data_IF_453144261961
#
_entry.id   IF_453144261961
#
_cell.length_a   1.000
_cell.length_b   1.000
_cell.length_c   1.000
_cell.angle_alpha   90.00
_cell.angle_beta   90.00
_cell.angle_gamma   90.00
#
_symmetry.space_group_name_H-M   'P 1'
#
loop_
_entity.id
_entity.type
_entity.pdbx_description
1 polymer ?
#
# COMPACT_ATOMS: atom_id res chain seq x y z
N UNK A 1 15.62 -5.00 -32.14
CA UNK A 1 15.91 -5.92 -31.08
C UNK A 1 14.42 -7.20 -31.06
N UNK A 2 14.65 -7.94 -30.67
CA UNK A 2 13.32 -8.89 -31.18
C UNK A 2 12.90 -8.96 -29.89
N UNK A 3 11.28 -8.84 -30.15
CA UNK A 3 10.38 -9.04 -28.69
C UNK A 3 9.99 -10.69 -28.61
N UNK A 4 10.84 -10.73 -27.17
CA UNK A 4 10.85 -11.49 -26.69
C UNK A 4 9.60 -12.22 -26.49
N UNK A 5 9.26 -13.42 -27.29
CA UNK A 5 7.59 -14.22 -26.76
C UNK A 5 7.94 -14.21 -25.26
N UNK A 6 6.43 -13.85 -25.17
CA UNK A 6 5.70 -13.23 -23.92
C UNK A 6 6.25 -15.01 -22.77
N UNK A 7 6.09 -15.96 -24.00
CA UNK A 7 6.33 -17.59 -22.91
C UNK A 7 7.61 -17.67 -22.39
N UNK A 8 8.99 -16.98 -23.26
CA UNK A 8 10.49 -17.01 -22.50
C UNK A 8 10.84 -16.17 -21.64
N UNK A 9 9.81 -15.01 -21.36
CA UNK A 9 10.16 -13.68 -20.37
C UNK A 9 9.28 -14.66 -19.72
N UNK A 10 8.28 -15.78 -19.32
CA UNK A 10 7.69 -16.42 -18.29
C UNK A 10 8.46 -17.51 -17.24
N UNK A 11 9.52 -18.04 -18.56
CA UNK A 11 10.08 -19.35 -18.20
C UNK A 11 11.70 -18.56 -18.33
N UNK A 12 12.09 -17.77 -18.29
CA UNK A 12 13.02 -16.77 -17.18
C UNK A 12 12.90 -16.22 -16.11
N UNK A 13 11.49 -15.70 -15.94
CA UNK A 13 10.95 -15.64 -14.47
C UNK A 13 11.09 -16.48 -13.36
N UNK A 14 10.73 -17.79 -14.21
CA UNK A 14 10.57 -19.12 -13.24
C UNK A 14 12.55 -19.31 -13.00
N UNK A 15 12.93 -19.91 -13.62
CA UNK A 15 14.20 -20.09 -14.09
C UNK A 15 15.06 -19.51 -12.89
N UNK A 16 15.01 -18.08 -12.78
CA UNK A 16 15.54 -17.27 -11.81
C UNK A 16 14.80 -17.06 -10.58
N UNK A 17 13.72 -17.26 -10.26
CA UNK A 17 13.00 -18.08 -9.20
C UNK A 17 13.66 -18.99 -8.34
N UNK A 18 13.11 -20.26 -9.31
CA UNK A 18 14.48 -21.71 -8.89
C UNK A 18 15.64 -20.96 -8.55
N UNK A 19 16.59 -20.48 -9.51
CA UNK A 19 17.52 -20.46 -8.86
C UNK A 19 17.86 -19.59 -7.77
N UNK A 20 17.36 -18.67 -6.96
CA UNK A 20 17.35 -17.81 -5.77
C UNK A 20 17.02 -18.97 -4.89
N UNK A 21 15.99 -19.62 -5.17
CA UNK A 21 15.27 -20.46 -3.94
C UNK A 21 16.23 -21.68 -3.53
N UNK A 22 16.95 -22.24 -5.12
CA UNK A 22 17.65 -23.55 -4.69
C UNK A 22 19.27 -22.99 -3.98
N UNK A 23 19.37 -21.61 -4.31
CA UNK A 23 20.67 -21.20 -4.16
C UNK A 23 20.61 -20.65 -2.35
N UNK A 24 19.46 -20.53 -2.05
CA UNK A 24 19.27 -19.91 -0.72
C UNK A 24 19.03 -21.50 -0.03
N UNK A 25 18.50 -22.23 -0.53
CA UNK A 25 18.40 -23.79 0.25
C UNK A 25 19.42 -24.17 0.51
N UNK A 26 20.58 -24.17 -0.80
CA UNK A 26 21.96 -24.88 -0.36
C UNK A 26 23.06 -23.84 0.20
N UNK A 27 22.33 -22.47 0.70
CA UNK A 27 23.90 -21.76 1.39
C UNK A 27 23.30 -21.87 2.83
N UNK A 28 22.03 -21.93 3.32
CA UNK A 28 21.70 -22.18 3.96
C UNK A 28 22.21 -23.70 4.83
N UNK A 29 23.30 -23.52 6.41
CA UNK A 29 23.74 -24.51 7.02
C UNK A 29 24.97 -24.91 6.13
N UNK A 30 25.31 -24.33 5.03
CA UNK A 30 26.97 -24.50 4.98
C UNK A 30 27.67 -22.96 4.31
N UNK A 31 26.58 -21.95 4.09
CA UNK A 31 27.64 -20.87 4.14
C UNK A 31 27.06 -19.71 5.26
N UNK A 32 25.83 -19.47 5.83
CA UNK A 32 25.46 -19.17 7.16
C UNK A 32 24.43 -20.30 7.88
N UNK A 33 23.97 -20.04 9.21
CA UNK A 33 23.48 -20.80 10.10
C UNK A 33 22.27 -20.60 9.69
N UNK A 34 21.52 -21.94 9.93
CA UNK A 34 19.90 -21.92 9.42
C UNK A 34 19.26 -21.25 10.84
N UNK A 35 20.03 -21.09 11.47
CA UNK A 35 19.85 -20.07 13.05
C UNK A 35 19.11 -18.71 12.40
N UNK A 36 20.00 -17.96 11.52
CA UNK A 36 19.86 -16.67 11.20
C UNK A 36 19.20 -16.00 9.82
N UNK A 37 19.38 -17.46 8.60
CA UNK A 37 18.37 -17.81 7.13
C UNK A 37 17.54 -18.51 7.20
N UNK A 38 17.29 -19.02 7.85
CA UNK A 38 16.12 -20.41 7.68
C UNK A 38 16.56 -21.37 6.44
N UNK A 39 15.72 -22.34 5.78
CA UNK A 39 15.43 -22.54 4.65
C UNK A 39 14.12 -22.74 4.01
N UNK A 40 14.26 -22.25 2.51
CA UNK A 40 12.86 -22.51 1.89
C UNK A 40 12.13 -23.66 2.34
N UNK A 41 12.71 -24.75 2.24
CA UNK A 41 11.95 -26.06 2.61
C UNK A 41 11.25 -26.07 3.67
N UNK A 42 11.88 -25.74 4.68
CA UNK A 42 11.54 -25.32 6.21
C UNK A 42 10.08 -24.36 6.52
N UNK A 43 10.45 -22.88 5.83
CA UNK A 43 9.57 -22.48 5.91
C UNK A 43 8.24 -22.94 4.89
N UNK A 44 8.07 -23.67 3.90
CA UNK A 44 7.14 -24.14 3.26
C UNK A 44 6.61 -25.15 4.01
N UNK A 45 6.96 -25.63 4.65
CA UNK A 45 6.58 -26.81 5.63
C UNK A 45 5.74 -26.20 6.81
N UNK A 46 6.36 -25.17 7.35
CA UNK A 46 5.60 -24.24 8.42
C UNK A 46 4.76 -23.09 8.38
N UNK A 47 4.45 -22.60 7.04
CA UNK A 47 3.33 -22.29 6.18
C UNK A 47 2.27 -23.41 5.96
N UNK A 48 2.80 -24.37 5.82
CA UNK A 48 1.46 -25.28 5.23
C UNK A 48 0.77 -25.80 6.55
N UNK A 49 1.95 -25.73 7.33
CA UNK A 49 1.03 -26.05 8.99
C UNK A 49 0.33 -25.19 9.37
N UNK A 50 0.66 -23.47 9.32
CA UNK A 50 0.07 -22.53 9.48
C UNK A 50 -1.42 -22.08 8.79
N UNK A 51 -1.50 -22.31 7.51
CA UNK A 51 -2.94 -23.04 6.62
C UNK A 51 -3.39 -23.56 7.22
N UNK A 52 -3.11 -25.28 7.36
CA UNK A 52 -3.81 -26.11 7.82
C UNK A 52 -4.65 -26.09 8.80
N UNK A 53 -3.31 -25.49 10.06
CA UNK A 53 -4.23 -25.22 11.77
C UNK A 53 -5.29 -23.92 11.20
N UNK A 54 -5.33 -23.19 9.98
CA UNK A 54 -6.03 -21.62 10.05
C UNK A 54 -5.24 -20.42 10.43
N UNK A 55 -4.09 -20.79 11.42
CA UNK A 55 -3.78 -19.77 11.98
C UNK A 55 -3.28 -18.62 11.46
N UNK A 56 -2.78 -19.09 9.81
CA UNK A 56 -2.31 -17.44 8.82
C UNK A 56 -3.83 -16.58 8.93
N UNK A 57 -4.98 -17.20 8.59
CA UNK A 57 -6.21 -16.73 7.94
C UNK A 57 -6.97 -15.80 9.03
N UNK A 58 -6.46 -16.43 10.54
CA UNK A 58 -7.59 -15.74 11.58
C UNK A 58 -6.28 -14.69 11.65
N UNK A 59 -5.23 -14.62 12.21
CA UNK A 59 -3.83 -13.43 12.11
C UNK A 59 -4.14 -12.75 10.52
N UNK A 60 -3.98 -13.61 9.77
CA UNK A 60 -3.92 -12.44 8.13
C UNK A 60 -5.36 -11.72 8.18
N UNK A 61 -6.54 -12.48 8.53
CA UNK A 61 -8.02 -11.35 8.22
C UNK A 61 -8.01 -10.27 9.62
N UNK A 62 -7.18 -10.24 10.69
CA UNK A 62 -6.94 -9.11 11.59
C UNK A 62 -6.05 -8.03 10.87
N UNK A 63 -5.04 -8.46 10.37
CA UNK A 63 -4.24 -7.29 9.58
C UNK A 63 -4.93 -6.69 8.21
N UNK A 64 -5.27 -7.88 7.61
CA UNK A 64 -6.38 -6.96 6.49
C UNK A 64 -7.44 -5.99 6.73
N UNK A 65 -7.86 -6.24 8.00
CA UNK A 65 -9.25 -5.43 8.52
C UNK A 65 -8.54 -4.08 8.88
N UNK A 66 -7.14 -4.42 9.83
CA UNK A 66 -6.79 -2.73 10.07
C UNK A 66 -6.05 -1.97 8.71
N UNK A 67 -5.62 -2.89 7.96
CA UNK A 67 -5.19 -2.25 6.85
C UNK A 67 -6.16 -1.73 5.67
N UNK A 68 -6.90 -2.33 5.27
CA UNK A 68 -8.11 -1.88 4.73
C UNK A 68 -9.07 -1.00 5.23
N UNK A 69 -9.35 -1.05 6.59
CA UNK A 69 -10.18 0.39 7.31
C UNK A 69 -9.30 1.41 7.24
N UNK A 70 -8.09 1.42 7.81
CA UNK A 70 -7.12 2.24 7.74
C UNK A 70 -6.76 3.21 5.98
N UNK A 71 -6.59 2.32 5.22
CA UNK A 71 -6.47 2.79 3.72
C UNK A 71 -8.06 3.12 3.47
N UNK A 72 -9.16 2.82 3.78
CA UNK A 72 -10.13 3.21 3.34
C UNK A 72 -10.22 4.55 3.97
N UNK A 73 -10.53 5.04 5.39
CA UNK A 73 -10.39 5.90 6.38
C UNK A 73 -9.49 7.33 5.89
N UNK A 74 -8.07 6.64 5.50
CA UNK A 74 -6.98 8.13 5.19
C UNK A 74 -7.38 8.48 3.84
N UNK A 75 -7.11 7.68 2.99
CA UNK A 75 -7.75 7.56 1.43
C UNK A 75 -8.74 8.14 1.29
N UNK A 76 -10.19 8.04 1.66
CA UNK A 76 -11.30 9.21 1.71
C UNK A 76 -10.59 10.42 2.46
N UNK A 77 -10.47 10.80 3.40
CA UNK A 77 -9.73 12.28 4.03
C UNK A 77 -9.14 12.36 3.39
N UNK A 78 -7.82 11.60 2.24
CA UNK A 78 -6.87 12.26 1.79
C UNK A 78 -7.45 12.94 0.40
N UNK A 79 -8.39 12.09 0.37
CA UNK A 79 -9.13 12.67 -1.68
C UNK A 79 -9.85 13.95 -1.15
N UNK A 80 -11.10 13.70 -0.14
CA UNK A 80 -11.49 14.82 0.46
C UNK A 80 -10.94 16.29 0.35
N UNK A 81 -9.47 16.41 1.19
CA UNK A 81 -8.81 17.12 0.97
C UNK A 81 -8.15 17.51 0.43
N UNK A 82 -7.72 16.73 -0.48
CA UNK A 82 -6.71 16.75 -2.01
C UNK A 82 -7.32 17.64 -2.80
N UNK A 83 -8.76 17.14 -2.83
CA UNK A 83 -9.85 18.14 -3.98
C UNK A 83 -10.21 19.15 -3.52
N UNK A 84 -10.36 19.43 -2.07
CA UNK A 84 -10.54 20.77 -1.62
C UNK A 84 -9.66 22.33 -1.78
N UNK A 85 -8.29 21.33 -1.11
CA UNK A 85 -7.13 22.65 -0.96
C UNK A 85 -6.88 22.45 -2.38
N UNK A 86 -6.70 21.56 -3.11
CA UNK A 86 -5.86 22.16 -4.93
C UNK A 86 -7.05 23.08 -5.52
N UNK A 87 -8.40 23.25 -5.04
CA UNK A 87 -9.30 24.24 -5.49
C UNK A 87 -8.85 25.75 -4.89
N UNK A 88 -8.32 25.63 -3.51
CA UNK A 88 -8.56 26.74 -2.77
C UNK A 88 -6.74 27.33 -2.71
N UNK A 89 -6.96 27.75 -3.78
CA UNK A 89 -5.50 28.49 -4.36
C UNK A 89 -4.89 29.09 -2.89
N UNK A 90 -5.18 30.30 -2.65
CA UNK A 90 -5.29 31.21 -1.51
C UNK A 90 -4.75 30.43 -0.08
N UNK A 91 -5.28 29.49 0.27
CA UNK A 91 -5.44 28.40 1.33
C UNK A 91 -4.09 27.42 1.17
N UNK A 92 -3.85 27.30 0.25
CA UNK A 92 -2.93 25.99 -0.71
C UNK A 92 -1.65 26.82 -0.16
N UNK A 93 -1.17 27.86 -0.64
CA UNK A 93 -0.07 28.60 -0.64
C UNK A 93 0.43 29.03 0.99
N UNK A 94 -0.62 29.31 1.73
CA UNK A 94 -0.61 29.54 3.15
C UNK A 94 -0.32 28.37 4.16
N UNK A 95 -0.76 27.06 3.29
CA UNK A 95 -0.76 25.78 4.63
C UNK A 95 0.47 25.02 3.94
N UNK A 96 1.17 25.42 2.66
CA UNK A 96 2.28 24.34 2.30
C UNK A 96 3.01 24.56 2.67
N UNK A 97 3.74 25.13 3.61
CA UNK A 97 5.07 24.80 4.33
C UNK A 97 5.07 24.00 5.30
N UNK A 98 3.54 24.01 6.15
CA UNK A 98 3.15 23.47 7.47
C UNK A 98 2.76 21.67 6.49
N UNK A 99 2.21 21.70 5.13
CA UNK A 99 1.79 20.52 4.64
C UNK A 99 3.18 19.45 4.58
N UNK A 100 4.74 20.33 3.77
CA UNK A 100 5.22 19.80 3.84
C UNK A 100 6.09 19.40 4.81
N UNK A 101 5.84 20.36 6.28
CA UNK A 101 6.70 19.58 7.59
C UNK A 101 6.13 18.44 8.01
N UNK A 102 4.91 18.39 7.72
CA UNK A 102 4.24 16.87 8.49
C UNK A 102 4.23 16.08 7.58
N UNK A 103 4.38 16.27 6.28
CA UNK A 103 4.57 15.45 4.95
C UNK A 103 5.88 14.40 5.80
N UNK A 104 7.22 15.20 6.07
CA UNK A 104 8.20 14.82 6.29
C UNK A 104 8.68 14.27 7.24
N UNK A 105 7.65 14.27 8.45
CA UNK A 105 7.41 13.71 9.87
C UNK A 105 7.43 11.52 9.48
N UNK A 106 8.13 11.22 9.56
CA UNK A 106 8.56 9.63 9.73
C UNK A 106 7.10 9.34 10.46
N UNK A 107 5.81 8.80 9.59
CA UNK A 107 4.42 8.71 10.57
C UNK A 107 4.68 7.03 11.50
N UNK A 108 5.37 6.49 10.74
CA UNK A 108 5.43 4.95 11.45
C UNK A 108 6.30 5.29 13.24
N UNK A 109 7.17 6.32 13.25
CA UNK A 109 7.92 6.83 14.87
C UNK A 109 6.70 7.39 15.34
N UNK A 110 5.69 7.45 15.15
CA UNK A 110 4.41 8.18 15.78
C UNK A 110 3.60 7.09 16.57
N UNK A 111 3.76 5.87 16.61
CA UNK A 111 2.98 4.63 16.36
C UNK A 111 3.21 4.66 18.10
N UNK A 112 4.28 4.57 19.22
CA UNK A 112 4.28 5.01 20.27
C UNK A 112 3.04 6.26 20.89
N UNK A 113 3.01 7.23 20.09
CA UNK A 113 1.68 8.21 20.66
C UNK A 113 0.77 8.13 20.69
N UNK A 114 0.48 7.19 19.06
CA UNK A 114 -1.00 6.62 18.70
C UNK A 114 -1.60 5.68 20.24
N UNK A 115 -0.24 4.77 20.51
CA UNK A 115 -0.64 3.78 21.56
C UNK A 115 -0.94 4.63 23.13
N UNK A 116 -0.30 6.01 23.29
CA UNK A 116 -0.25 6.34 24.20
C UNK A 116 -1.88 7.25 23.70
N UNK A 117 -2.30 8.00 22.74
CA UNK A 117 -3.70 8.49 23.00
C UNK A 117 -4.60 7.35 22.59
N UNK A 118 -4.70 6.28 22.43
CA UNK A 118 -5.77 5.51 21.88
C UNK A 118 -5.54 4.23 22.24
N UNK A 119 -4.52 3.74 23.34
CA UNK A 119 -4.11 2.89 23.94
C UNK A 119 -4.30 1.66 22.90
N UNK A 120 -3.55 0.41 23.55
CA UNK A 120 -3.52 -1.16 22.62
C UNK A 120 -5.22 -1.56 22.01
N UNK A 121 -5.08 -1.58 21.25
CA UNK A 121 -6.67 -1.44 20.08
C UNK A 121 -6.22 -1.67 18.76
N UNK A 122 -7.40 -2.14 18.30
CA UNK A 122 -7.58 -1.61 16.91
C UNK A 122 -7.65 -0.64 16.08
N UNK A 123 -8.16 0.23 17.03
CA UNK A 123 -8.36 1.52 16.44
C UNK A 123 -7.29 2.56 16.49
N UNK A 124 -6.41 1.98 16.89
CA UNK A 124 -4.70 2.81 17.21
C UNK A 124 -3.88 2.41 15.86
N UNK A 125 -4.09 0.95 15.42
CA UNK A 125 -3.68 0.77 14.06
C UNK A 125 -3.89 1.37 12.92
N UNK A 126 -5.62 1.30 13.08
CA UNK A 126 -6.38 1.81 11.82
C UNK A 126 -5.85 3.36 11.83
N UNK A 127 -5.78 4.19 12.66
CA UNK A 127 -5.81 5.55 13.01
C UNK A 127 -4.07 5.92 12.32
N UNK A 128 -3.51 5.42 13.34
CA UNK A 128 -1.85 5.11 12.52
C UNK A 128 -1.68 5.24 11.05
N UNK A 129 -2.63 3.51 10.60
CA UNK A 129 -2.44 3.01 9.11
C UNK A 129 -3.33 4.55 7.52
N UNK A 130 -4.29 5.28 8.89
CA UNK A 130 -5.14 5.98 7.82
C UNK A 130 -3.75 7.39 7.61
N UNK A 131 -3.27 7.97 8.91
CA UNK A 131 -2.27 8.96 8.77
C UNK A 131 -1.44 8.62 8.34
N UNK A 132 -0.63 7.65 7.81
CA UNK A 132 0.38 7.23 6.47
C UNK A 132 -0.35 7.73 4.98
N UNK A 133 -1.50 6.87 4.88
CA UNK A 133 -2.54 6.57 3.87
C UNK A 133 -2.80 8.14 3.34
N UNK A 134 -3.27 9.18 4.37
CA UNK A 134 -3.49 10.14 4.34
C UNK A 134 -3.09 11.24 3.60
N UNK A 135 -1.85 11.46 3.65
CA UNK A 135 -0.61 11.90 2.66
C UNK A 135 -0.69 11.50 1.85
N UNK A 136 -0.15 10.09 1.22
CA UNK A 136 -0.16 9.84 -0.01
C UNK A 136 -1.05 9.93 -1.08
N UNK A 137 -2.43 9.91 -0.87
CA UNK A 137 -3.96 9.89 -1.13
C UNK A 137 -3.87 11.34 -1.33
N UNK A 138 -3.86 12.29 -0.08
CA UNK A 138 -3.77 14.07 -0.26
C UNK A 138 -2.80 14.75 -1.45
N UNK A 139 -1.79 14.18 -1.30
CA UNK A 139 -0.67 14.91 -2.01
C UNK A 139 -0.79 14.25 -3.24
N UNK A 140 -1.45 13.51 -3.62
CA UNK A 140 -1.34 12.98 -5.41
C UNK A 140 -2.43 13.61 -5.67
N UNK A 141 -3.94 13.70 -4.94
CA UNK A 141 -4.96 14.14 -5.15
C UNK A 141 -5.17 15.49 -5.61
N UNK A 142 -4.54 16.50 -4.53
CA UNK A 142 -3.66 17.93 -4.55
C UNK A 142 -2.98 18.05 -6.14
N UNK A 143 -1.95 17.21 -6.51
CA UNK A 143 -1.18 17.79 -7.77
C UNK A 143 -1.82 17.35 -8.80
N UNK A 144 -2.90 16.12 -8.92
CA UNK A 144 -4.22 16.20 -9.51
C UNK A 144 -5.54 17.02 -10.05
N UNK A 145 -5.71 17.96 -9.28
CA UNK A 145 -6.44 18.75 -8.83
C UNK A 145 -5.78 20.08 -9.57
N UNK A 146 -4.83 20.39 -9.15
CA UNK A 146 -4.05 21.56 -10.06
C UNK A 146 -3.25 21.51 -11.26
N UNK A 147 -3.23 20.21 -11.54
CA UNK A 147 -2.62 19.93 -12.79
C UNK A 147 -4.03 20.24 -14.07
N UNK A 148 -5.22 20.52 -14.14
CA UNK A 148 -6.06 20.26 -14.48
C UNK A 148 -5.85 21.96 -15.34
N UNK A 149 -6.35 21.66 -16.86
CA UNK A 149 -5.38 22.79 -17.68
C UNK A 149 -6.45 23.86 -17.30
N UNK A 150 -6.13 25.17 -17.38
CA UNK A 150 -7.09 26.29 -17.32
C UNK A 150 -7.42 27.00 -18.19
N UNK A 151 -7.40 26.29 -19.50
CA UNK A 151 -7.95 26.19 -20.99
C UNK A 151 -9.15 25.84 -20.82
N UNK A 152 -9.44 24.13 -20.24
CA UNK A 152 -10.53 24.24 -20.38
C UNK A 152 -11.38 24.26 -19.51
N UNK A 153 -11.22 24.74 -18.69
CA UNK A 153 -11.82 25.19 -17.11
C UNK A 153 -12.55 26.78 -17.88
N UNK A 154 -11.81 27.40 -18.75
CA UNK A 154 -12.06 28.73 -19.16
C UNK A 154 -13.49 28.78 -20.43
N UNK A 155 -13.07 27.42 -21.07
CA UNK A 155 -14.11 27.11 -22.37
C UNK A 155 -15.39 26.91 -21.77
N UNK A 156 -15.36 26.14 -20.44
CA UNK A 156 -16.42 25.53 -19.75
C UNK A 156 -17.19 26.75 -19.56
N UNK A 157 -17.02 28.14 -18.94
CA UNK A 157 -16.97 28.78 -18.41
C UNK A 157 -18.04 29.95 -19.30
N UNK A 158 -16.96 30.00 -20.68
CA UNK A 158 -17.81 30.95 -21.80
C UNK A 158 -18.79 30.13 -22.32
N UNK A 159 -19.14 28.88 -21.84
CA UNK A 159 -20.30 27.95 -22.74
C UNK A 159 -21.18 28.11 -21.37
N UNK A 160 -20.85 29.13 -20.54
CA UNK A 160 -21.99 29.31 -19.29
C UNK A 160 -22.33 28.23 -18.10
N UNK A 161 -20.73 27.11 -17.72
CA UNK A 161 -20.71 26.18 -16.73
C UNK A 161 -20.94 26.87 -15.42
N UNK A 162 -21.27 26.43 -14.32
CA UNK A 162 -21.58 26.97 -12.86
C UNK A 162 -20.08 26.44 -12.45
N UNK A 163 -19.59 26.57 -11.51
CA UNK A 163 -18.63 25.64 -10.59
C UNK A 163 -19.02 24.40 -10.36
N UNK A 164 -19.98 23.89 -10.14
CA UNK A 164 -20.52 22.67 -9.86
C UNK A 164 -19.79 21.90 -11.09
N UNK A 165 -20.94 22.14 -12.30
CA UNK A 165 -20.07 21.80 -13.88
C UNK A 165 -18.68 21.70 -13.96
N UNK A 166 -17.84 23.05 -14.00
CA UNK A 166 -16.91 22.74 -13.78
C UNK A 166 -15.53 21.53 -12.88
N UNK A 167 -16.42 21.58 -11.42
CA UNK A 167 -16.01 20.67 -10.52
C UNK A 167 -16.08 19.16 -11.02
N UNK A 168 -17.31 18.71 -11.68
CA UNK A 168 -17.82 17.43 -11.86
C UNK A 168 -17.65 17.00 -13.60
N UNK A 169 -17.36 17.84 -14.28
CA UNK A 169 -17.21 17.96 -15.80
C UNK A 169 -15.71 17.57 -16.06
N UNK A 170 -14.88 18.43 -15.20
CA UNK A 170 -13.69 18.65 -15.70
C UNK A 170 -12.50 18.47 -14.31
N UNK A 171 -12.57 18.45 -13.57
CA UNK A 171 -11.72 18.38 -12.64
C UNK A 171 -11.91 17.16 -11.81
N UNK A 172 -12.73 16.42 -11.64
CA UNK A 172 -12.82 15.76 -10.94
C UNK A 172 -12.40 14.10 -11.78
N UNK A 173 -12.79 14.43 -13.36
CA UNK A 173 -12.46 13.38 -13.88
C UNK A 173 -11.02 13.52 -14.28
N UNK A 174 -10.58 14.32 -14.68
CA UNK A 174 -9.08 14.78 -14.70
C UNK A 174 -8.15 14.31 -13.31
N UNK A 175 -8.39 14.56 -12.82
CA UNK A 175 -8.29 13.95 -11.19
C UNK A 175 -7.97 12.82 -10.36
N UNK A 176 -8.88 12.18 -11.53
CA UNK A 176 -9.74 10.36 -11.13
C UNK A 176 -8.12 9.69 -11.30
N UNK A 177 -7.25 9.82 -12.01
CA UNK A 177 -6.28 9.40 -12.48
C UNK A 177 -5.22 9.27 -11.21
N UNK A 178 -4.94 10.89 -10.79
CA UNK A 178 -4.20 11.37 -9.75
C UNK A 178 -4.05 10.57 -8.73
N UNK A 179 -5.84 10.19 -8.02
CA UNK A 179 -6.25 9.66 -7.11
C UNK A 179 -6.36 8.13 -7.01
N UNK A 180 -6.53 7.61 -8.07
CA UNK A 180 -5.93 6.19 -7.86
C UNK A 180 -4.39 6.07 -8.22
N UNK A 181 -3.57 6.68 -9.07
CA UNK A 181 -2.14 6.62 -8.66
C UNK A 181 -1.39 6.38 -7.23
N UNK A 182 -2.23 8.08 -6.53
CA UNK A 182 -2.19 7.82 -4.88
C UNK A 182 -2.71 6.49 -3.74
N UNK A 183 -3.67 6.31 -4.50
CA UNK A 183 -4.30 4.94 -3.15
C UNK A 183 -3.49 3.78 -4.08
N UNK A 184 -3.10 3.64 -5.24
CA UNK A 184 -1.97 2.46 -5.28
C UNK A 184 -0.80 2.55 -4.86
N UNK A 185 -0.15 3.65 -4.98
CA UNK A 185 1.12 3.74 -4.08
C UNK A 185 1.21 3.99 -2.39
N UNK A 186 -0.39 3.76 -1.94
CA UNK A 186 -0.66 3.85 -0.35
C UNK A 186 -1.10 2.49 0.41
N UNK A 187 -0.92 1.30 -0.88
CA UNK A 187 -1.45 -0.02 -0.10
C UNK A 187 -0.32 -1.04 0.12
N UNK A 188 0.85 -0.80 0.30
CA UNK A 188 2.01 -1.16 0.58
C UNK A 188 2.97 -0.61 2.13
N UNK A 189 2.20 0.75 2.10
CA UNK A 189 2.27 1.46 3.20
C UNK A 189 1.12 1.33 4.20
N UNK A 190 -0.25 1.33 3.52
CA UNK A 190 -1.35 0.82 4.85
C UNK A 190 -1.14 -0.52 5.45
N UNK A 191 -0.25 -1.96 4.62
CA UNK A 191 0.22 -2.68 5.16
C UNK A 191 1.29 -2.41 6.45
N UNK A 192 2.75 -1.84 6.10
CA UNK A 192 3.49 -1.42 6.61
C UNK A 192 2.34 -0.46 8.27
N UNK A 193 1.68 0.28 8.22
CA UNK A 193 1.11 0.75 8.87
C UNK A 193 0.44 0.03 9.99
N UNK A 194 -0.38 -1.03 9.32
CA UNK A 194 -0.85 -1.68 10.51
C UNK A 194 -0.03 -3.04 11.04
N UNK A 195 1.01 -3.36 10.11
CA UNK A 195 2.01 -4.29 10.64
C UNK A 195 2.99 -3.41 11.81
N UNK A 196 3.28 -2.08 11.69
CA UNK A 196 4.15 -1.55 13.03
C UNK A 196 3.22 -1.59 14.11
N UNK A 197 2.06 -1.39 13.65
CA UNK A 197 1.10 -1.21 15.14
C UNK A 197 0.42 -2.29 15.82
N UNK A 198 1.02 -3.62 15.22
CA UNK A 198 1.02 -5.02 15.32
C UNK A 198 2.24 -5.45 16.15
N UNK A 199 3.20 -4.90 15.74
CA UNK A 199 4.99 -5.30 16.05
C UNK A 199 4.72 -4.48 17.57
N UNK A 200 4.05 -3.23 17.80
CA UNK A 200 4.37 -2.62 19.11
C UNK A 200 3.47 -3.12 20.34
N UNK A 201 2.69 -2.91 19.91
CA UNK A 201 1.26 -3.49 20.21
C UNK A 201 0.17 -4.69 19.87
N UNK A 202 0.53 -5.62 20.17
CA UNK A 202 -0.71 -6.39 19.68
C UNK A 202 -0.25 -7.86 19.96
N UNK A 203 -1.30 -8.66 20.22
CA UNK A 203 -1.30 -10.11 20.66
C UNK A 203 -2.26 -11.35 19.53
N UNK A 204 -2.29 -10.48 18.33
CA UNK A 204 -2.77 -10.97 17.10
C UNK A 204 -2.61 -10.04 15.87
N UNK A 205 -2.94 -10.82 14.69
CA UNK A 205 -2.41 -10.29 13.32
C UNK A 205 -0.94 -10.68 12.99
N UNK A 206 -0.17 -10.99 11.49
CA UNK A 206 0.55 -11.15 11.10
C UNK A 206 2.00 -10.41 11.58
N UNK A 207 1.55 -9.07 11.51
CA UNK A 207 2.92 -8.41 12.40
C UNK A 207 3.29 -9.12 13.82
N UNK A 208 1.97 -9.73 14.64
CA UNK A 208 2.35 -9.98 15.83
C UNK A 208 2.89 -11.19 15.81
N UNK A 209 2.93 -12.34 14.55
CA UNK A 209 3.16 -13.47 14.81
C UNK A 209 4.73 -13.00 14.19
N UNK A 210 5.25 -12.39 13.29
CA UNK A 210 6.14 -11.65 12.86
C UNK A 210 7.03 -11.62 14.40
N UNK A 211 6.31 -10.77 15.63
CA UNK A 211 7.17 -10.02 16.67
C UNK A 211 7.39 -11.40 17.46
N UNK A 212 6.32 -12.21 17.35
CA UNK A 212 6.32 -13.66 18.38
C UNK A 212 7.39 -14.17 17.90
N UNK A 213 7.32 -14.69 16.73
CA UNK A 213 8.93 -15.44 16.41
C UNK A 213 10.19 -15.26 16.62
N UNK A 214 10.72 -13.59 16.12
CA UNK A 214 11.21 -12.81 16.45
C UNK A 214 11.72 -12.94 17.83
N UNK A 215 11.25 -12.51 19.07
CA UNK A 215 11.42 -13.23 20.23
C UNK A 215 11.81 -14.36 20.92
N UNK A 216 11.13 -15.45 20.21
CA UNK A 216 11.44 -16.24 20.44
C UNK A 216 12.91 -17.03 19.93
N UNK A 217 13.49 -16.16 19.05
CA UNK A 217 14.51 -16.45 17.76
C UNK A 217 14.03 -17.52 16.93
N UNK A 218 12.63 -18.11 16.82
CA UNK A 218 12.19 -18.71 15.24
C UNK A 218 12.41 -18.11 14.28
N UNK A 219 13.67 -18.09 13.25
CA UNK A 219 13.55 -17.41 12.18
C UNK A 219 12.75 -18.17 11.41
N UNK A 220 12.22 -19.40 11.12
CA UNK A 220 11.40 -19.92 10.07
C UNK A 220 10.33 -19.01 10.55
N UNK A 221 9.54 -19.20 11.72
CA UNK A 221 8.31 -18.65 11.94
C UNK A 221 8.26 -16.94 11.30
N UNK A 222 9.13 -16.14 11.59
CA UNK A 222 9.47 -15.06 11.17
C UNK A 222 9.85 -15.04 9.26
N UNK A 223 10.64 -15.80 8.53
CA UNK A 223 9.78 -15.78 7.42
C UNK A 223 8.82 -16.31 7.10
N UNK A 224 8.07 -17.42 7.59
CA UNK A 224 6.57 -17.89 7.44
C UNK A 224 5.73 -16.74 7.55
N UNK A 225 5.97 -15.59 8.83
CA UNK A 225 4.89 -14.49 8.62
C UNK A 225 5.10 -13.55 7.32
N UNK A 226 6.54 -13.48 7.05
CA UNK A 226 6.57 -12.67 5.96
C UNK A 226 6.31 -12.66 4.65
N UNK A 227 6.46 -14.05 4.42
CA UNK A 227 5.58 -14.56 2.83
C UNK A 227 4.51 -14.58 3.48
N UNK A 228 3.83 -14.49 4.01
CA UNK A 228 1.87 -14.39 4.87
C UNK A 228 1.65 -13.09 4.01
N UNK A 229 2.43 -12.18 4.93
CA UNK A 229 2.08 -10.63 4.51
C UNK A 229 2.77 -10.26 3.07
N UNK A 230 3.52 -10.54 2.28
CA UNK A 230 3.91 -10.71 1.00
C UNK A 230 2.43 -11.21 -0.20
N UNK A 231 1.66 -12.15 0.60
CA UNK A 231 0.75 -12.73 -0.01
C UNK A 231 -0.62 -11.87 0.18
N UNK A 232 -0.70 -11.49 1.12
CA UNK A 232 -1.47 -10.21 1.54
C UNK A 232 -1.44 -8.82 0.59
N UNK A 233 0.09 -8.74 0.12
CA UNK A 233 0.21 -7.38 -0.30
C UNK A 233 -0.16 -7.12 -1.63
N UNK A 234 0.14 -8.68 -1.94
CA UNK A 234 0.22 -8.62 -3.83
C UNK A 234 -1.91 -8.67 -4.05
N UNK A 235 -2.30 -9.27 -3.16
CA UNK A 235 -3.66 -9.36 -3.26
C UNK A 235 -4.40 -8.50 -2.99
N UNK A 236 -4.14 -7.20 -2.35
CA UNK A 236 -4.37 -6.01 -1.70
C UNK A 236 -3.81 -4.94 -3.38
N UNK A 237 -2.79 -5.05 -3.89
CA UNK A 237 -2.17 -4.17 -5.15
C UNK A 237 -3.48 -4.76 -6.10
N UNK A 238 -3.43 -6.29 -6.73
CA UNK A 238 -4.37 -7.13 -7.65
C UNK A 238 -5.57 -6.06 -7.51
N UNK A 239 -6.40 -6.32 -6.32
CA UNK A 239 -7.64 -5.68 -5.77
C UNK A 239 -7.74 -4.16 -6.29
N UNK A 240 -7.05 -3.23 -5.91
CA UNK A 240 -6.66 -2.26 -6.13
C UNK A 240 -6.72 -1.77 -7.43
N UNK A 241 -5.73 -2.59 -8.07
CA UNK A 241 -5.68 -2.58 -10.09
C UNK A 241 -7.19 -2.98 -10.70
N UNK A 242 -7.46 -3.68 -9.69
CA UNK A 242 -9.45 -4.07 -10.62
C UNK A 242 -9.52 -3.12 -10.20
N UNK A 243 -9.93 -2.41 -9.40
CA UNK A 243 -10.83 -1.34 -8.91
C UNK A 243 -10.51 -0.15 -9.98
N UNK A 244 -9.40 0.14 -10.26
CA UNK A 244 -8.74 1.09 -10.85
C UNK A 244 -9.34 0.71 -12.72
N UNK A 245 -9.30 -0.40 -12.75
CA UNK A 245 -9.35 -0.78 -14.41
C UNK A 245 -10.79 -0.81 -14.10
N UNK A 246 -11.89 -0.42 -13.22
CA UNK A 246 -13.30 -0.87 -13.56
C UNK A 246 -14.19 0.93 -13.35
N UNK A 247 -13.04 1.67 -12.99
CA UNK A 247 -13.39 2.97 -12.75
C UNK A 247 -12.88 3.84 -13.55
N UNK A 248 -12.11 3.46 -14.92
CA UNK A 248 -11.44 4.24 -15.64
C UNK A 248 -11.31 3.28 -16.94
N UNK A 249 -12.39 2.91 -17.44
CA UNK A 249 -12.83 2.29 -18.64
C UNK A 249 -11.97 2.50 -19.69
N UNK A 250 -11.77 4.37 -19.93
CA UNK A 250 -11.42 5.22 -20.96
C UNK A 250 -10.03 4.76 -21.43
N UNK A 251 -9.32 4.67 -19.95
CA UNK A 251 -7.82 4.63 -20.42
C UNK A 251 -7.17 3.67 -21.41
N UNK A 252 -6.68 4.18 -22.36
CA UNK A 252 -6.08 3.24 -23.25
C UNK A 252 -5.04 2.06 -22.64
N UNK A 253 -5.26 0.97 -23.36
CA UNK A 253 -4.44 -0.12 -22.89
C UNK A 253 -2.86 -0.51 -22.98
N UNK A 254 -2.23 0.57 -23.94
CA UNK A 254 -0.90 0.74 -24.02
C UNK A 254 -0.44 1.40 -23.13
N UNK A 255 -1.04 2.02 -22.40
CA UNK A 255 -0.38 2.73 -20.37
C UNK A 255 -0.52 1.45 -19.72
N UNK A 256 -1.15 0.18 -19.97
CA UNK A 256 -1.18 -1.05 -19.18
C UNK A 256 0.42 -1.89 -19.44
N UNK A 257 0.90 -1.46 -20.75
CA UNK A 257 2.34 -2.48 -20.94
C UNK A 257 3.23 -1.59 -20.15
N UNK A 258 3.53 -0.43 -20.00
CA UNK A 258 4.31 0.12 -19.10
C UNK A 258 4.16 -0.08 -17.16
N UNK A 259 3.50 -0.34 -16.72
CA UNK A 259 2.79 -0.52 -15.48
C UNK A 259 3.12 -1.76 -15.16
N UNK A 260 3.47 -2.88 -15.57
CA UNK A 260 4.08 -4.48 -15.79
C UNK A 260 5.41 -4.78 -15.26
N UNK A 261 6.09 -3.75 -14.48
CA UNK A 261 7.25 -3.89 -13.94
C UNK A 261 7.09 -3.60 -12.30
#
# INVERSE_FOLDING_TARGET
MEELSKTRIWVLRGLFLAFVIIGWELASGRLASEFFISRPSAIAQLFAEWVASGKIFYHGAITLLEAVSGFLLGGMIGMIFGVWLGRAQIVAEVLDPFIMMFYSLPKVALAPLFVLWFGIGIDMKILLTATIVFFLVFLNTYTGVRAVSREQIAILRLMGANERHVLFKVVLPSAVTWVFTGLRLSVPYALIGAIVGELIASNRGLGYLLADSAGQFDTTGVFTALIGIMIMAFCLNAAVKLLEIKAMPWRDTNSKREMSI
#
